data_IF_855385214681
#
_entry.id   IF_855385214681
#
_cell.length_a   1.000
_cell.length_b   1.000
_cell.length_c   1.000
_cell.angle_alpha   90.00
_cell.angle_beta   90.00
_cell.angle_gamma   90.00
#
_symmetry.space_group_name_H-M   'P 1'
#
loop_
_entity.id
_entity.type
_entity.pdbx_description
1 polymer ?
#
# COMPACT_ATOMS: atom_id res chain seq x y z
N UNK A 1 11.52 42.24 -17.86
CA UNK A 1 11.45 40.57 -17.54
C UNK A 1 10.48 40.19 -18.17
N UNK A 2 9.04 40.78 -17.68
CA UNK A 2 7.95 40.52 -18.15
C UNK A 2 8.02 40.54 -19.76
N UNK A 3 8.37 40.78 -20.27
CA UNK A 3 8.06 40.51 -22.17
C UNK A 3 8.83 39.56 -22.67
N UNK A 4 9.91 38.77 -22.16
CA UNK A 4 10.80 37.52 -22.31
C UNK A 4 9.94 36.59 -22.03
N UNK A 5 8.91 36.54 -20.75
CA UNK A 5 7.99 35.87 -20.45
C UNK A 5 7.03 35.67 -21.67
N UNK A 6 6.54 36.67 -21.74
CA UNK A 6 5.65 36.44 -23.10
C UNK A 6 5.83 36.20 -24.57
N UNK A 7 6.51 35.90 -25.09
CA UNK A 7 7.83 35.13 -26.06
C UNK A 7 7.07 34.21 -26.48
N UNK A 8 6.34 33.89 -27.24
CA UNK A 8 5.72 32.46 -27.83
C UNK A 8 6.25 31.66 -28.12
N UNK A 9 7.29 31.26 -27.98
CA UNK A 9 8.36 30.07 -27.41
C UNK A 9 8.53 29.58 -26.12
N UNK A 10 8.67 30.80 -25.33
CA UNK A 10 8.28 30.44 -23.79
C UNK A 10 7.42 29.91 -23.43
N UNK A 11 6.04 30.22 -23.88
CA UNK A 11 4.43 29.88 -23.34
C UNK A 11 4.39 28.65 -24.04
N UNK A 12 4.87 28.19 -25.34
CA UNK A 12 4.73 26.83 -26.26
C UNK A 12 5.98 25.97 -25.10
N UNK A 13 6.73 26.27 -24.57
CA UNK A 13 7.84 25.64 -23.81
C UNK A 13 7.57 25.08 -22.35
N UNK A 14 6.68 26.32 -21.71
CA UNK A 14 6.40 26.27 -20.77
C UNK A 14 4.77 25.20 -20.46
N UNK A 15 3.79 25.55 -21.48
CA UNK A 15 3.15 24.50 -21.82
C UNK A 15 2.48 22.90 -22.50
N UNK A 16 3.80 22.77 -22.64
CA UNK A 16 4.35 21.29 -22.97
C UNK A 16 4.99 20.66 -21.90
N UNK A 17 5.88 21.53 -20.94
CA UNK A 17 6.69 21.20 -19.82
C UNK A 17 5.56 20.39 -18.88
N UNK A 18 3.99 21.60 -18.72
CA UNK A 18 2.82 21.44 -18.02
C UNK A 18 2.14 19.83 -18.23
N UNK A 19 2.07 20.00 -19.81
CA UNK A 19 1.47 18.56 -20.42
C UNK A 19 2.17 16.94 -20.07
N UNK A 20 3.88 17.14 -20.17
CA UNK A 20 4.62 16.52 -19.88
C UNK A 20 4.42 15.87 -18.25
N UNK A 21 4.20 16.94 -17.24
CA UNK A 21 4.28 16.69 -16.23
C UNK A 21 3.14 16.12 -15.64
N UNK A 22 2.45 16.47 -16.35
CA UNK A 22 0.63 16.61 -16.19
C UNK A 22 0.57 14.84 -16.31
N UNK A 23 0.89 14.39 -17.50
CA UNK A 23 0.99 13.02 -18.21
C UNK A 23 1.48 11.86 -17.07
N UNK A 24 3.16 12.50 -16.79
CA UNK A 24 3.39 11.69 -15.33
C UNK A 24 3.38 11.54 -14.91
N UNK A 25 3.00 12.36 -13.57
CA UNK A 25 2.53 12.81 -12.40
C UNK A 25 1.30 12.67 -11.99
N UNK A 26 -0.07 13.02 -12.94
CA UNK A 26 -1.42 12.90 -12.52
C UNK A 26 -2.18 12.53 -13.87
N UNK A 27 -1.77 11.15 -14.32
CA UNK A 27 -2.27 10.66 -15.36
C UNK A 27 -4.03 10.43 -15.43
N UNK A 28 -4.60 10.40 -14.13
CA UNK A 28 -6.00 10.32 -13.92
C UNK A 28 -7.04 11.96 -14.32
N UNK A 29 -6.08 12.96 -15.05
CA UNK A 29 -6.64 14.06 -15.29
C UNK A 29 -6.84 13.64 -17.04
N UNK A 30 -6.25 12.77 -17.85
CA UNK A 30 -6.69 11.99 -18.81
C UNK A 30 -6.80 10.70 -18.71
N UNK A 31 -8.08 9.93 -17.79
CA UNK A 31 -8.37 9.34 -17.09
C UNK A 31 -7.48 7.58 -17.49
N UNK A 32 -6.06 8.29 -17.24
CA UNK A 32 -5.15 7.27 -17.55
C UNK A 32 -4.67 6.62 -16.88
N UNK A 33 -5.38 6.41 -15.40
CA UNK A 33 -4.73 5.93 -13.92
C UNK A 33 -5.03 4.58 -13.86
N UNK A 34 -5.82 3.87 -15.00
CA UNK A 34 -5.66 2.26 -14.85
C UNK A 34 -5.42 1.75 -16.10
N UNK A 35 -4.16 2.95 -17.13
CA UNK A 35 -4.02 2.06 -18.00
C UNK A 35 -2.59 1.89 -17.76
N UNK A 36 -2.04 0.17 -18.22
CA UNK A 36 -0.40 -0.14 -18.38
C UNK A 36 0.50 0.52 -18.75
N UNK A 37 1.29 1.05 -17.84
CA UNK A 37 2.07 2.02 -17.49
C UNK A 37 1.88 2.94 -16.97
N UNK A 38 0.59 3.60 -17.29
CA UNK A 38 0.61 4.83 -16.18
C UNK A 38 0.67 4.42 -14.89
N UNK A 39 -0.36 3.18 -14.71
CA UNK A 39 -0.53 2.58 -13.01
C UNK A 39 0.91 2.25 -12.39
N UNK A 40 2.00 1.50 -13.55
CA UNK A 40 3.43 1.19 -12.68
C UNK A 40 3.59 2.17 -12.66
N UNK A 41 3.80 3.48 -13.14
CA UNK A 41 4.56 4.72 -13.25
C UNK A 41 4.02 5.52 -11.62
N UNK A 42 2.98 5.37 -11.68
CA UNK A 42 1.88 5.94 -10.42
C UNK A 42 2.47 4.68 -9.03
N UNK A 43 2.08 3.75 -9.26
CA UNK A 43 2.87 2.93 -7.68
C UNK A 43 4.18 3.23 -7.63
N UNK A 44 5.03 3.11 -8.48
CA UNK A 44 6.45 3.61 -8.88
C UNK A 44 7.06 4.77 -8.64
N UNK A 45 6.18 5.64 -7.53
CA UNK A 45 6.15 6.92 -8.02
C UNK A 45 7.84 7.66 -7.05
N UNK A 46 8.98 6.68 -6.44
CA UNK A 46 10.66 6.97 -6.37
C UNK A 46 11.02 6.62 -7.44
N UNK A 47 10.96 5.66 -8.15
CA UNK A 47 11.51 5.14 -9.80
C UNK A 47 11.02 6.58 -10.59
N UNK A 48 9.39 6.82 -10.58
CA UNK A 48 9.63 8.20 -11.76
C UNK A 48 9.99 8.96 -11.10
N UNK A 49 10.28 9.82 -10.47
CA UNK A 49 11.30 11.04 -9.91
C UNK A 49 12.24 10.72 -10.32
N UNK A 50 13.04 9.79 -10.03
CA UNK A 50 14.23 9.57 -10.67
C UNK A 50 14.57 9.53 -11.93
N UNK A 51 13.87 8.84 -12.69
CA UNK A 51 13.92 8.90 -14.18
C UNK A 51 13.14 10.31 -14.49
N UNK A 52 12.09 10.88 -14.26
CA UNK A 52 12.11 12.11 -14.72
C UNK A 52 13.16 13.09 -14.27
N UNK A 53 13.63 13.43 -13.46
CA UNK A 53 14.57 14.25 -12.49
C UNK A 53 15.64 14.01 -13.13
N UNK A 54 16.18 12.62 -13.53
CA UNK A 54 17.43 12.63 -14.53
C UNK A 54 17.46 12.93 -16.10
N UNK A 55 15.89 12.66 -16.37
CA UNK A 55 15.95 13.42 -18.06
C UNK A 55 15.87 14.93 -18.02
N UNK A 56 15.52 15.10 -16.78
CA UNK A 56 15.63 16.90 -16.93
C UNK A 56 16.80 17.51 -16.85
N UNK A 57 17.74 16.64 -15.82
CA UNK A 57 19.38 17.03 -15.63
C UNK A 57 19.91 16.95 -17.09
N UNK A 58 19.73 16.02 -17.64
CA UNK A 58 20.29 15.87 -19.22
C UNK A 58 19.80 16.59 -20.00
N UNK A 59 18.46 16.88 -19.69
CA UNK A 59 17.80 18.26 -20.56
C UNK A 59 18.79 19.78 -20.52
N UNK A 60 18.83 19.79 -19.33
CA UNK A 60 19.54 21.03 -19.06
C UNK A 60 21.35 20.86 -19.52
N UNK A 61 21.55 19.93 -19.40
CA UNK A 61 22.94 19.82 -20.17
C UNK A 61 23.22 19.94 -21.24
N UNK A 62 21.87 19.27 -22.37
CA UNK A 62 21.73 19.72 -23.18
C UNK A 62 21.32 21.47 -23.78
N UNK A 63 20.63 21.87 -22.81
CA UNK A 63 19.91 23.25 -23.59
C UNK A 63 21.68 24.21 -23.13
N UNK A 64 22.25 24.01 -22.21
CA UNK A 64 23.48 24.57 -22.05
C UNK A 64 24.18 24.78 -23.54
N UNK A 65 23.95 23.81 -24.19
CA UNK A 65 24.12 23.81 -25.69
C UNK A 65 23.70 24.70 -26.61
N UNK A 66 22.73 24.07 -26.61
CA UNK A 66 21.56 24.86 -27.94
C UNK A 66 20.67 26.34 -27.54
N UNK A 67 20.75 26.78 -25.63
CA UNK A 67 20.39 27.73 -25.61
C UNK A 67 18.99 28.24 -25.91
N UNK A 68 18.20 27.09 -25.89
CA UNK A 68 16.67 27.17 -26.87
C UNK A 68 16.04 27.93 -25.43
N UNK A 69 15.28 28.94 -25.59
CA UNK A 69 14.37 29.79 -24.30
C UNK A 69 12.62 28.52 -24.27
N UNK A 70 12.30 27.99 -25.14
CA UNK A 70 11.72 26.78 -25.27
C UNK A 70 12.00 25.64 -24.59
N UNK A 71 12.93 25.84 -25.00
CA UNK A 71 13.80 23.96 -23.67
C UNK A 71 13.68 24.43 -22.44
N UNK A 72 14.54 25.56 -21.90
CA UNK A 72 14.46 26.15 -21.08
C UNK A 72 13.04 26.36 -20.54
N UNK A 73 12.27 26.90 -20.74
CA UNK A 73 11.03 26.52 -20.30
C UNK A 73 10.07 25.43 -19.71
N UNK A 74 10.34 24.55 -20.94
CA UNK A 74 10.04 23.28 -20.34
C UNK A 74 10.66 22.48 -19.80
N UNK A 75 11.73 22.53 -19.08
CA UNK A 75 12.72 21.91 -18.44
C UNK A 75 12.62 22.71 -16.64
N UNK A 76 12.12 23.77 -16.91
CA UNK A 76 12.34 24.41 -15.71
C UNK A 76 10.70 23.94 -15.07
N UNK A 77 9.66 24.51 -15.67
CA UNK A 77 8.24 23.63 -15.39
C UNK A 77 8.65 22.27 -15.21
N UNK A 78 9.03 21.29 -15.69
CA UNK A 78 9.14 19.97 -15.20
C UNK A 78 9.85 19.70 -13.77
N UNK A 79 10.98 20.62 -13.85
CA UNK A 79 11.68 20.10 -12.30
C UNK A 79 10.88 20.91 -11.95
N UNK A 80 10.14 21.78 -11.83
CA UNK A 80 9.26 22.59 -10.59
C UNK A 80 8.04 21.43 -9.79
N UNK A 81 7.42 20.55 -11.28
CA UNK A 81 6.61 19.43 -11.00
C UNK A 81 7.17 18.54 -10.05
N UNK A 82 8.32 18.26 -11.15
CA UNK A 82 9.01 16.94 -10.28
C UNK A 82 9.71 17.26 -9.08
N UNK A 83 9.40 18.36 -7.82
CA UNK A 83 10.66 19.05 -7.20
C UNK A 83 8.82 18.88 -6.02
N UNK A 84 7.80 19.78 -6.63
CA UNK A 84 6.69 19.39 -5.94
C UNK A 84 5.88 17.96 -5.59
N UNK A 85 5.87 17.27 -6.32
CA UNK A 85 5.70 15.95 -6.05
C UNK A 85 6.65 15.10 -5.84
N UNK A 86 7.89 15.22 -5.83
CA UNK A 86 9.28 14.58 -5.20
C UNK A 86 8.61 14.74 -3.54
N UNK A 87 8.10 16.44 -2.95
CA UNK A 87 8.11 16.64 -1.58
C UNK A 87 6.63 16.43 -0.81
N UNK A 88 5.66 15.92 -1.75
CA UNK A 88 4.79 15.51 -1.64
C UNK A 88 4.84 14.06 -1.24
N UNK A 89 5.99 13.52 -1.90
CA UNK A 89 6.07 11.85 -1.64
C UNK A 89 6.83 11.76 -0.30
N UNK A 90 7.93 12.63 -0.09
CA UNK A 90 8.41 12.77 1.00
C UNK A 90 7.57 12.86 2.44
N UNK A 91 6.65 13.82 1.92
CA UNK A 91 6.24 14.17 3.35
C UNK A 91 5.09 12.93 4.18
N UNK A 92 4.99 12.23 2.99
CA UNK A 92 4.03 11.12 3.59
C UNK A 92 4.89 10.05 4.65
N UNK A 93 6.30 10.29 4.81
CA UNK A 93 7.23 10.01 5.88
C UNK A 93 8.15 8.91 5.33
N UNK A 94 9.53 9.41 5.61
CA UNK A 94 10.34 8.42 5.32
C UNK A 94 10.89 7.26 5.95
N UNK A 95 10.28 6.93 6.83
CA UNK A 95 10.31 6.12 8.24
C UNK A 95 10.12 4.29 7.78
N UNK A 96 10.86 3.38 8.36
CA UNK A 96 10.30 2.01 8.44
C UNK A 96 10.00 1.40 9.41
N UNK A 97 10.21 2.13 10.55
CA UNK A 97 9.58 1.89 12.32
C UNK A 97 9.37 3.21 12.91
N UNK A 98 8.29 3.67 13.44
CA UNK A 98 7.73 4.58 13.85
C UNK A 98 7.21 4.36 15.31
N UNK A 99 7.42 4.79 16.55
CA UNK A 99 6.62 4.73 17.60
C UNK A 99 6.72 6.05 18.51
N UNK A 100 5.39 6.02 18.83
CA UNK A 100 5.10 7.73 19.37
C UNK A 100 4.62 6.76 21.10
N UNK A 101 4.09 8.13 21.96
CA UNK A 101 3.65 7.64 23.10
C UNK A 101 2.29 6.84 23.16
N UNK A 102 1.88 6.23 23.04
CA UNK A 102 1.07 4.99 23.27
C UNK A 102 -0.04 5.90 24.34
N UNK A 103 -1.28 6.24 23.70
CA UNK A 103 -2.37 6.10 24.28
C UNK A 103 -3.11 5.91 25.27
N UNK A 104 -3.65 5.97 26.51
CA UNK A 104 -4.10 5.22 27.10
C UNK A 104 -5.67 4.59 26.61
N UNK A 105 -5.63 3.27 27.10
CA UNK A 105 -6.72 1.79 26.35
C UNK A 105 -5.92 0.88 26.36
N UNK A 106 -7.38 0.15 25.88
CA UNK A 106 -6.95 -1.17 25.32
C UNK A 106 -6.00 -0.78 24.27
N UNK A 107 -5.46 -1.88 23.80
CA UNK A 107 -3.91 -2.12 22.98
C UNK A 107 -4.30 -3.61 22.20
N UNK A 108 -4.43 -3.07 20.96
CA UNK A 108 -4.39 -3.80 19.50
C UNK A 108 -3.15 -4.00 18.74
N UNK A 109 -3.04 -4.84 18.50
CA UNK A 109 -1.31 -5.47 17.66
C UNK A 109 -1.86 -6.45 16.12
N UNK A 110 -1.64 -5.66 15.16
CA UNK A 110 -2.40 -6.22 13.94
C UNK A 110 -0.77 -6.34 13.05
N UNK A 111 -0.83 -7.74 12.84
CA UNK A 111 0.33 -7.99 11.61
C UNK A 111 -0.71 -7.85 10.49
N UNK A 112 0.49 -7.83 9.40
CA UNK A 112 -0.12 -8.18 7.80
C UNK A 112 0.99 -9.04 6.89
N UNK A 113 0.99 -9.93 5.78
CA UNK A 113 2.16 -10.34 5.46
C UNK A 113 1.70 -10.99 4.04
N UNK A 114 1.63 -10.79 2.60
CA UNK A 114 1.52 -11.49 1.76
C UNK A 114 3.03 -12.32 1.63
N UNK A 115 2.75 -13.81 1.98
CA UNK A 115 3.73 -14.06 1.77
C UNK A 115 4.58 -14.89 0.57
N UNK A 116 4.17 -14.82 -0.17
CA UNK A 116 4.10 -15.53 -1.87
C UNK A 116 3.62 -17.17 -1.85
N UNK A 117 3.02 -17.17 -2.74
CA UNK A 117 2.61 -18.37 -3.07
C UNK A 117 3.15 -19.58 -3.25
N UNK A 118 3.38 -20.86 -2.57
CA UNK A 118 4.11 -21.78 -2.22
C UNK A 118 5.97 -21.63 -1.97
N UNK A 119 5.63 -20.28 -0.73
CA UNK A 119 6.71 -20.29 0.02
C UNK A 119 6.44 -20.97 1.31
N UNK A 120 7.14 -21.44 2.09
CA UNK A 120 7.38 -22.04 3.41
C UNK A 120 8.29 -21.62 4.63
N UNK A 121 9.38 -20.74 3.65
CA UNK A 121 10.14 -20.48 4.70
C UNK A 121 10.14 -18.95 5.67
N UNK A 122 8.92 -18.80 5.85
CA UNK A 122 8.52 -17.44 6.73
C UNK A 122 8.16 -18.04 8.20
N UNK A 123 8.88 -18.79 9.12
CA UNK A 123 9.10 -19.40 10.58
C UNK A 123 9.16 -18.25 11.44
N UNK A 124 10.27 -16.85 10.57
CA UNK A 124 10.42 -15.67 11.18
C UNK A 124 9.31 -14.87 11.86
N UNK A 125 8.57 -14.84 10.92
CA UNK A 125 7.05 -14.42 10.51
C UNK A 125 6.08 -14.62 12.08
N UNK A 126 6.37 -16.04 12.07
CA UNK A 126 5.43 -16.66 13.14
C UNK A 126 5.78 -16.67 14.82
N UNK A 127 7.37 -16.54 14.88
CA UNK A 127 8.23 -16.04 15.95
C UNK A 127 7.51 -14.85 16.08
N UNK A 128 7.51 -13.89 14.98
CA UNK A 128 7.22 -12.66 15.14
C UNK A 128 5.60 -12.32 16.16
N UNK A 129 4.85 -12.80 15.33
CA UNK A 129 3.48 -13.04 15.62
C UNK A 129 3.32 -13.90 17.20
N UNK A 130 4.14 -14.35 17.67
CA UNK A 130 4.21 -14.96 19.22
C UNK A 130 5.15 -13.98 19.72
N UNK A 131 5.94 -13.33 19.73
CA UNK A 131 6.83 -12.41 20.49
C UNK A 131 5.98 -10.89 20.58
N UNK A 132 5.56 -10.81 19.59
CA UNK A 132 4.82 -9.39 19.66
C UNK A 132 3.35 -9.92 20.14
N UNK A 133 2.81 -10.82 20.04
CA UNK A 133 1.87 -11.20 20.93
C UNK A 133 0.55 -10.51 19.63
N UNK A 134 0.54 -10.88 19.01
CA UNK A 134 0.02 -10.15 17.68
C UNK A 134 -1.63 -10.87 18.10
N UNK A 135 -3.00 -9.65 18.11
CA UNK A 135 -3.86 -10.15 18.16
C UNK A 135 -4.58 -10.90 16.86
N UNK A 136 -3.90 -9.86 15.93
CA UNK A 136 -5.10 -10.03 14.50
C UNK A 136 -3.82 -10.70 13.79
N UNK A 137 -3.73 -11.30 12.64
CA UNK A 137 -2.43 -11.62 11.83
C UNK A 137 -3.53 -11.79 10.23
N UNK A 138 -3.54 -10.77 9.01
CA UNK A 138 -3.85 -11.08 7.93
C UNK A 138 -3.05 -11.43 7.23
N UNK A 139 -2.98 -12.63 6.46
CA UNK A 139 -2.09 -13.19 5.40
C UNK A 139 -2.60 -13.62 4.13
N UNK A 140 -2.16 -13.22 2.91
CA UNK A 140 -1.94 -13.25 1.58
C UNK A 140 -1.02 -13.88 1.23
N UNK A 141 -1.64 -15.11 0.02
CA UNK A 141 -0.77 -16.30 -0.57
C UNK A 141 -0.26 -17.27 0.35
N UNK A 142 -0.84 -17.76 1.05
CA UNK A 142 -0.65 -18.27 2.76
C UNK A 142 -1.38 -19.51 2.04
N UNK A 143 -0.87 -20.89 1.86
CA UNK A 143 -1.81 -21.98 2.43
C UNK A 143 -2.02 -22.30 4.06
N UNK A 144 -3.31 -22.71 3.69
CA UNK A 144 -4.01 -22.86 5.21
C UNK A 144 -3.35 -24.14 5.68
N UNK A 145 -2.56 -25.56 5.07
CA UNK A 145 -1.66 -26.01 5.84
C UNK A 145 -0.68 -25.48 6.18
N UNK A 146 0.05 -24.96 5.63
CA UNK A 146 1.41 -24.22 5.93
C UNK A 146 1.18 -23.62 7.06
N UNK A 147 0.22 -22.79 7.15
CA UNK A 147 -0.40 -21.83 8.44
C UNK A 147 -0.30 -22.55 9.60
N UNK A 148 -1.35 -23.88 9.50
CA UNK A 148 -1.40 -24.97 10.83
C UNK A 148 0.01 -25.30 10.86
N UNK A 149 0.47 -26.08 10.47
CA UNK A 149 2.06 -26.48 10.34
C UNK A 149 2.73 -25.53 11.55
N UNK A 150 3.27 -24.18 11.01
CA UNK A 150 3.58 -23.13 12.48
C UNK A 150 2.53 -22.83 13.16
N UNK A 151 1.35 -22.49 13.11
CA UNK A 151 0.83 -22.91 14.35
C UNK A 151 1.09 -23.71 15.60
N UNK A 152 1.27 -25.12 14.92
CA UNK A 152 1.67 -26.40 15.88
C UNK A 152 3.22 -26.03 16.38
N UNK A 153 4.19 -25.49 15.27
CA UNK A 153 5.44 -25.54 15.57
C UNK A 153 5.94 -24.14 16.45
N UNK A 154 5.28 -23.20 16.64
CA UNK A 154 5.44 -22.09 17.49
C UNK A 154 4.44 -21.90 18.73
N UNK A 155 3.06 -22.94 18.82
CA UNK A 155 2.69 -23.67 20.05
C UNK A 155 1.58 -22.40 20.48
N UNK A 156 1.12 -21.82 18.56
CA UNK A 156 -0.69 -21.37 18.66
C UNK A 156 -1.25 -21.50 18.48
N UNK A 157 -1.51 -23.12 18.43
CA UNK A 157 -2.62 -23.90 17.54
C UNK A 157 -3.96 -23.24 18.78
N UNK A 158 -3.88 -23.17 19.62
CA UNK A 158 -4.90 -23.19 20.90
C UNK A 158 -5.47 -21.45 21.09
N UNK A 159 -4.06 -20.85 20.62
CA UNK A 159 -4.29 -18.97 20.58
C UNK A 159 -5.19 -18.79 19.58
N UNK A 160 -4.87 -18.95 18.34
CA UNK A 160 -6.01 -18.44 17.22
C UNK A 160 -6.72 -18.89 16.68
N UNK A 161 -8.23 -18.76 16.73
CA UNK A 161 -9.34 -18.84 15.42
C UNK A 161 -7.95 -18.89 13.79
N UNK A 162 -8.73 -19.24 13.29
CA UNK A 162 -7.57 -19.29 11.51
C UNK A 162 -9.26 -19.49 10.95
N UNK A 163 -9.48 -18.53 9.76
CA UNK A 163 -10.25 -18.66 9.02
C UNK A 163 -10.08 -19.33 7.90
N UNK A 164 -11.50 -20.21 7.50
CA UNK A 164 -11.23 -21.09 6.22
C UNK A 164 -10.70 -20.65 4.90
N UNK A 165 -10.17 -21.81 3.95
CA UNK A 165 -9.64 -21.23 2.90
C UNK A 165 -10.84 -20.56 1.80
N UNK A 166 -10.46 -19.18 1.24
CA UNK A 166 -11.25 -18.28 0.17
C UNK A 166 -11.57 -19.40 -1.06
N UNK A 167 -12.81 -18.81 -1.50
CA UNK A 167 -13.25 -19.22 -2.82
C UNK A 167 -12.59 -18.08 -4.29
N UNK A 168 -11.24 -18.59 -4.58
CA UNK A 168 -10.56 -17.89 -5.14
C UNK A 168 -10.89 -18.55 -6.52
N UNK A 169 -11.48 -18.03 -7.43
CA UNK A 169 -11.46 -18.22 -8.92
C UNK A 169 -10.47 -19.53 -9.49
N UNK A 170 -9.46 -19.65 -8.84
CA UNK A 170 -7.86 -20.48 -9.53
C UNK A 170 -7.82 -21.37 -8.12
N UNK A 171 -7.08 -22.52 -8.22
CA UNK A 171 -6.80 -23.63 -7.19
C UNK A 171 -5.46 -23.24 -6.77
N UNK A 172 -4.91 -22.27 -7.18
CA UNK A 172 -3.46 -21.94 -6.82
C UNK A 172 -3.51 -21.53 -4.85
N UNK A 173 -2.91 -22.23 -4.04
CA UNK A 173 -2.64 -22.16 -2.46
C UNK A 173 -2.57 -20.83 -2.07
N UNK A 174 -3.26 -19.67 -3.10
CA UNK A 174 -3.08 -18.55 -2.73
C UNK A 174 -4.05 -17.87 -2.10
N UNK A 175 -4.59 -18.28 -0.82
CA UNK A 175 -5.21 -17.63 -0.08
C UNK A 175 -5.05 -16.97 1.16
N UNK A 176 -6.19 -15.88 1.39
CA UNK A 176 -6.00 -14.50 1.67
C UNK A 176 -6.64 -15.07 3.24
N UNK A 177 -5.93 -15.06 4.32
CA UNK A 177 -6.25 -15.79 5.96
C UNK A 177 -6.42 -14.66 6.98
N UNK A 178 -7.23 -15.25 7.58
CA UNK A 178 -7.17 -14.03 8.97
C UNK A 178 -7.14 -15.03 10.46
N UNK A 179 -5.68 -14.85 10.60
CA UNK A 179 -5.87 -15.33 12.15
C UNK A 179 -6.33 -14.47 13.08
N UNK A 180 -6.83 -14.60 14.09
CA UNK A 180 -7.78 -13.82 15.48
C UNK A 180 -7.56 -14.39 16.31
N UNK A 181 -6.72 -14.08 17.76
CA UNK A 181 -6.96 -14.56 19.13
C UNK A 181 -8.59 -14.55 19.80
N UNK A 182 -8.46 -16.29 19.95
CA UNK A 182 -10.07 -16.25 20.94
C UNK A 182 -10.81 -15.09 21.82
N UNK A 183 -9.63 -14.76 22.60
CA UNK A 183 -10.13 -13.54 23.54
C UNK A 183 -10.93 -12.41 22.77
N UNK A 184 -10.98 -12.17 21.60
CA UNK A 184 -11.50 -11.33 20.90
C UNK A 184 -13.27 -11.70 20.31
N UNK A 185 -13.35 -12.77 20.69
CA UNK A 185 -14.39 -14.09 20.72
C UNK A 185 -14.57 -13.61 19.02
N UNK A 186 -13.60 -14.56 18.38
CA UNK A 186 -13.98 -14.00 16.52
C UNK A 186 -15.09 -14.95 16.27
N UNK A 187 -15.72 -14.23 15.39
CA UNK A 187 -17.19 -15.13 14.54
C UNK A 187 -16.82 -14.91 13.02
N UNK A 188 -16.73 -16.06 11.94
CA UNK A 188 -15.93 -15.85 10.93
C UNK A 188 -17.02 -15.15 9.88
N UNK A 189 -16.88 -14.09 8.66
CA UNK A 189 -17.51 -14.13 8.35
C UNK A 189 -17.70 -14.75 7.02
N UNK A 190 -18.64 -15.44 6.18
CA UNK A 190 -19.12 -15.45 4.93
C UNK A 190 -18.16 -15.19 3.78
N UNK A 191 -17.13 -15.90 3.51
CA UNK A 191 -15.88 -15.31 2.25
C UNK A 191 -16.96 -15.64 0.93
N UNK A 192 -17.95 -16.12 0.66
CA UNK A 192 -18.75 -16.81 -0.27
C UNK A 192 -19.43 -14.65 -0.95
N UNK A 193 -19.96 -13.66 0.23
CA UNK A 193 -19.97 -12.79 -0.20
C UNK A 193 -19.70 -11.49 -0.05
N UNK A 194 -18.18 -11.79 -0.29
CA UNK A 194 -17.09 -11.01 -0.01
C UNK A 194 -16.36 -11.08 -1.47
N UNK A 195 -15.83 -9.59 -1.80
CA UNK A 195 -15.07 -9.54 -2.56
C UNK A 195 -13.83 -10.58 -2.96
N UNK A 196 -13.35 -10.76 -4.62
CA UNK A 196 -12.07 -11.90 -4.73
C UNK A 196 -11.02 -11.70 -3.27
N UNK A 197 -10.33 -12.89 -3.31
CA UNK A 197 -9.58 -12.74 -2.04
C UNK A 197 -9.03 -12.40 -0.75
N UNK A 198 -10.28 -12.48 -0.24
CA UNK A 198 -10.16 -11.47 0.91
C UNK A 198 -11.47 -12.34 2.15
N UNK A 199 -10.67 -12.44 2.94
CA UNK A 199 -11.32 -13.27 4.40
C UNK A 199 -11.60 -12.25 5.57
N UNK A 200 -12.90 -12.86 6.67
CA UNK A 200 -13.03 -11.59 7.15
C UNK A 200 -13.29 -12.40 9.01
N UNK A 201 -13.55 -11.41 9.72
CA UNK A 201 -13.63 -12.00 10.95
C UNK A 201 -14.59 -10.56 11.70
N UNK A 202 -15.40 -11.27 12.73
CA UNK A 202 -16.09 -10.25 13.35
C UNK A 202 -15.75 -10.41 14.81
N UNK A 203 -15.71 -9.37 15.63
CA UNK A 203 -14.94 -9.73 17.18
C UNK A 203 -15.64 -8.61 17.68
N UNK A 204 -15.75 -8.25 19.41
CA UNK A 204 -15.89 -7.18 20.06
C UNK A 204 -15.56 -5.48 19.29
N UNK A 205 -14.41 -5.59 18.67
CA UNK A 205 -13.48 -4.38 18.27
C UNK A 205 -14.53 -4.09 16.84
N UNK A 206 -14.82 -5.00 16.44
CA UNK A 206 -16.02 -4.91 15.15
C UNK A 206 -15.37 -5.46 14.06
N UNK A 207 -15.07 -5.17 13.14
CA UNK A 207 -14.88 -6.28 11.73
C UNK A 207 -13.59 -6.13 10.96
N UNK A 208 -13.28 -6.78 11.01
CA UNK A 208 -11.40 -7.43 10.49
C UNK A 208 -11.13 -8.10 9.00
N UNK A 209 -10.53 -7.65 7.68
CA UNK A 209 -10.51 -8.57 6.98
C UNK A 209 -8.43 -8.46 6.84
N UNK A 210 -8.78 -9.52 6.13
CA UNK A 210 -7.73 -10.16 4.82
C UNK A 210 -7.63 -9.66 3.56
N UNK A 211 -7.37 -8.63 2.83
CA UNK A 211 -7.08 -8.76 1.68
C UNK A 211 -6.12 -8.53 0.89
N UNK A 212 -6.73 -9.20 -0.61
CA UNK A 212 -5.32 -9.67 -1.29
C UNK A 212 -6.47 -9.18 -3.06
N UNK A 213 -6.14 -7.67 -3.64
CA UNK A 213 -6.67 -6.97 -5.23
C UNK A 213 -5.52 -8.13 -5.73
N UNK A 214 -6.08 -8.12 -7.20
CA UNK A 214 -5.63 -8.31 -8.31
C UNK A 214 -4.48 -7.58 -8.65
N UNK A 215 -3.41 -7.53 -8.90
CA UNK A 215 -2.40 -7.09 -9.41
C UNK A 215 -2.48 -6.63 -11.17
N UNK A 216 -1.97 -5.51 -11.46
CA UNK A 216 -2.01 -4.46 -12.30
C UNK A 216 -1.40 -5.18 -13.41
N UNK A 217 -1.82 -6.54 -14.16
CA UNK A 217 -1.03 -7.07 -15.38
C UNK A 217 -1.35 -6.75 -16.16
N UNK A 218 -0.41 -6.55 -17.23
CA UNK A 218 -0.52 -6.26 -18.89
C UNK A 218 -1.45 -7.06 -19.61
N UNK A 219 -2.72 -7.71 -19.27
CA UNK A 219 -3.50 -7.94 -20.13
C UNK A 219 -4.86 -6.96 -20.18
N UNK A 220 -5.62 -6.41 -20.69
CA UNK A 220 -6.91 -5.76 -20.44
C UNK A 220 -8.22 -6.10 -19.94
N UNK A 221 -7.95 -7.43 -19.74
CA UNK A 221 -9.08 -8.18 -18.52
C UNK A 221 -8.63 -7.95 -17.28
N UNK A 222 -7.14 -8.44 -17.33
CA UNK A 222 -6.74 -8.40 -16.02
C UNK A 222 -6.61 -6.84 -15.14
N UNK A 223 -6.42 -6.05 -16.16
CA UNK A 223 -6.61 -4.49 -15.95
C UNK A 223 -7.88 -4.20 -15.22
N UNK A 224 -8.65 -4.67 -15.76
CA UNK A 224 -10.10 -4.03 -15.28
C UNK A 224 -10.17 -4.94 -13.45
N UNK A 225 -9.85 -6.09 -14.14
CA UNK A 225 -10.33 -6.70 -12.55
C UNK A 225 -9.88 -6.02 -11.50
N UNK A 226 -8.08 -5.80 -11.40
CA UNK A 226 -7.21 -4.96 -10.81
C UNK A 226 -8.46 -4.06 -10.28
N UNK A 227 -8.93 -2.89 -11.08
CA UNK A 227 -9.04 -1.56 -10.95
C UNK A 227 -10.91 -1.60 -10.19
N UNK A 228 -11.30 -2.60 -10.73
CA UNK A 228 -12.66 -3.47 -9.64
C UNK A 228 -12.22 -3.75 -8.49
N UNK A 229 -11.55 -5.06 -8.54
CA UNK A 229 -10.96 -5.36 -7.03
C UNK A 229 -10.69 -4.65 -6.01
N UNK A 230 -9.62 -3.69 -6.52
CA UNK A 230 -8.82 -2.80 -5.63
C UNK A 230 -10.12 -1.97 -4.97
N UNK A 231 -11.06 -1.65 -5.74
CA UNK A 231 -12.28 -0.39 -5.76
C UNK A 231 -12.98 -0.82 -4.41
N UNK A 232 -13.66 -2.64 -4.67
CA UNK A 232 -14.58 -3.13 -4.00
C UNK A 232 -13.96 -3.58 -2.41
N UNK A 233 -12.60 -3.67 -2.99
CA UNK A 233 -12.12 -3.86 -1.41
C UNK A 233 -11.88 -2.55 -0.58
N UNK A 234 -11.47 -2.22 -1.00
CA UNK A 234 -10.69 -0.51 -0.19
C UNK A 234 -12.45 -0.11 0.29
N UNK A 235 -13.63 -0.26 -0.62
CA UNK A 235 -14.95 0.33 -0.08
C UNK A 235 -15.02 -0.55 1.46
N UNK A 236 -14.58 -1.47 1.80
CA UNK A 236 -14.42 -2.32 2.66
C UNK A 236 -14.61 -2.05 4.06
N UNK A 237 -13.41 -0.88 3.92
CA UNK A 237 -12.82 -0.21 5.10
C UNK A 237 -14.40 1.14 5.91
N UNK A 238 -14.94 1.42 4.78
CA UNK A 238 -16.24 2.13 5.05
C UNK A 238 -17.50 1.74 6.15
N UNK A 239 -16.88 -0.08 6.31
CA UNK A 239 -17.77 -0.75 7.33
C UNK A 239 -16.91 -1.09 8.33
N UNK A 240 -15.97 -2.05 7.87
CA UNK A 240 -15.10 -2.69 8.80
C UNK A 240 -14.24 -1.65 9.55
N UNK A 241 -13.42 -2.31 10.71
CA UNK A 241 -12.68 -1.86 11.81
C UNK A 241 -11.45 -1.13 11.28
N UNK A 242 -10.84 -2.32 10.61
CA UNK A 242 -9.44 -1.84 10.29
C UNK A 242 -9.83 -3.33 9.32
N UNK A 243 -8.96 -3.02 7.67
CA UNK A 243 -8.49 -4.03 6.47
C UNK A 243 -7.03 -4.09 6.23
N UNK A 244 -6.48 -5.30 5.96
CA UNK A 244 -4.94 -5.07 6.12
C UNK A 244 -4.70 -6.06 4.91
N UNK A 245 -3.55 -5.79 4.12
CA UNK A 245 -3.13 -6.58 3.28
C UNK A 245 -2.86 -5.84 1.76
N UNK A 246 -2.54 -7.14 0.86
CA UNK A 246 -2.06 -6.73 -0.60
C UNK A 246 -3.10 -6.22 -1.22
N UNK A 247 -3.44 -4.74 -1.55
CA UNK A 247 -4.23 -3.98 -2.59
C UNK A 247 -3.89 -3.48 -3.61
N UNK A 248 -2.42 -4.35 -3.91
CA UNK A 248 -1.63 -4.25 -5.24
C UNK A 248 -1.57 -3.02 -5.98
N UNK A 249 -2.07 -1.59 -4.99
CA UNK A 249 -2.30 -0.27 -5.50
C UNK A 249 -1.63 0.58 -4.41
N UNK A 250 -1.03 1.56 -4.64
CA UNK A 250 -0.43 2.70 -3.38
C UNK A 250 -2.08 3.90 -3.31
N UNK A 251 -1.63 4.71 -2.35
CA UNK A 251 -2.41 5.08 -2.25
C UNK A 251 -2.34 6.55 -2.63
N UNK A 252 -1.32 6.51 -3.65
CA UNK A 252 -0.79 7.90 -5.03
C UNK A 252 -2.05 7.53 -6.09
N UNK A 253 -2.73 6.33 -6.10
CA UNK A 253 -3.70 6.28 -6.63
C UNK A 253 -5.59 6.39 -7.16
N UNK A 254 -6.13 6.90 -7.61
CA UNK A 254 -7.47 7.51 -7.14
C UNK A 254 -8.03 6.10 -6.65
N UNK A 255 -8.47 5.42 -7.16
CA UNK A 255 -8.64 4.15 -6.67
C UNK A 255 -8.11 4.04 -4.88
N UNK A 256 -7.54 4.51 -4.37
CA UNK A 256 -7.35 3.86 -3.34
C UNK A 256 -7.73 4.96 -1.78
N UNK A 257 -8.41 6.27 -3.01
CA UNK A 257 -8.40 7.18 -2.06
C UNK A 257 -9.95 6.94 -1.04
N UNK A 258 -9.89 7.24 0.53
CA UNK A 258 -10.95 6.80 1.13
C UNK A 258 -11.90 8.08 1.71
N UNK A 259 -12.70 7.61 2.03
CA UNK A 259 -13.61 8.80 2.75
C UNK A 259 -13.27 8.57 4.42
N UNK A 260 -13.63 7.88 4.85
CA UNK A 260 -13.67 7.73 6.16
C UNK A 260 -12.57 6.92 7.02
N UNK A 261 -11.44 6.47 5.80
CA UNK A 261 -10.94 5.43 6.35
C UNK A 261 -9.20 6.36 6.45
N UNK A 262 -8.26 5.88 7.64
CA UNK A 262 -6.97 6.10 7.57
C UNK A 262 -6.02 5.27 7.19
N UNK A 263 -4.57 5.30 6.54
CA UNK A 263 -3.56 4.59 6.09
C UNK A 263 -2.59 4.70 7.49
N UNK A 264 -2.48 3.57 8.17
CA UNK A 264 -1.79 3.49 9.65
C UNK A 264 -0.31 3.65 9.45
N UNK A 265 0.33 3.34 8.03
CA UNK A 265 1.69 3.64 7.25
C UNK A 265 1.56 5.40 7.32
N UNK A 266 0.56 5.96 6.76
CA UNK A 266 1.03 7.47 7.09
C UNK A 266 0.81 8.17 7.48
N UNK A 267 -0.15 7.70 8.84
CA UNK A 267 -0.31 8.58 10.24
C UNK A 267 0.79 8.20 10.62
N UNK A 268 1.96 7.43 10.52
CA UNK A 268 3.05 7.06 11.68
C UNK A 268 4.10 7.42 10.64
N UNK A 269 4.46 8.27 9.46
CA UNK A 269 5.41 8.91 9.00
C UNK A 269 6.23 7.97 7.85
N UNK A 270 5.39 6.37 7.72
CA UNK A 270 6.03 5.22 6.95
C UNK A 270 5.57 5.41 5.61
N UNK A 271 4.82 6.84 4.68
CA UNK A 271 4.14 6.94 3.60
C UNK A 271 5.02 6.41 2.58
N UNK A 272 6.22 6.72 2.42
CA UNK A 272 7.32 7.04 0.84
C UNK A 272 7.93 5.99 1.20
N UNK A 273 7.52 4.27 2.10
CA UNK A 273 8.56 3.16 1.80
C UNK A 273 7.74 2.05 1.33
N UNK A 274 7.88 1.62 -0.03
CA UNK A 274 7.86 0.65 -0.68
C UNK A 274 7.45 -0.55 0.13
N UNK A 275 6.63 -1.69 0.14
CA UNK A 275 6.90 -3.12 1.06
C UNK A 275 7.20 -3.87 -0.11
N UNK A 276 6.69 -3.81 -1.75
CA UNK A 276 7.17 -4.62 -3.45
C UNK A 276 7.97 -3.73 -3.99
N UNK A 277 9.09 -4.44 -4.43
CA UNK A 277 9.80 -5.70 -4.15
C UNK A 277 10.69 -5.25 -3.00
N UNK A 278 10.69 -6.61 -1.91
CA UNK A 278 11.39 -6.70 -0.93
C UNK A 278 12.55 -7.22 -1.48
N UNK A 279 13.13 -7.51 -2.83
CA UNK A 279 14.45 -7.50 -2.99
C UNK A 279 15.02 -6.33 -3.48
N UNK A 280 14.38 -5.12 -3.32
CA UNK A 280 14.94 -3.57 -3.81
C UNK A 280 15.40 -2.84 -2.53
N UNK A 281 15.69 -1.44 -2.30
CA UNK A 281 15.58 -0.96 -1.16
C UNK A 281 14.35 -0.47 -1.19
N UNK A 282 13.20 0.00 0.40
CA UNK A 282 12.36 0.30 0.71
C UNK A 282 12.17 1.76 -0.01
N UNK A 283 13.38 2.55 -0.20
CA UNK A 283 13.10 3.80 -0.63
C UNK A 283 12.64 3.95 -2.14
N UNK A 284 12.64 2.57 -3.11
CA UNK A 284 12.32 2.36 -4.42
C UNK A 284 11.39 1.45 -4.95
N UNK A 285 10.85 0.83 -3.61
CA UNK A 285 9.53 0.05 -4.07
C UNK A 285 8.37 0.84 -4.34
N UNK A 286 7.11 0.20 -4.55
CA UNK A 286 5.77 0.38 -4.21
C UNK A 286 5.19 0.12 -2.93
N UNK A 287 4.62 1.29 -2.50
CA UNK A 287 3.71 1.09 -0.83
C UNK A 287 2.46 0.12 -1.30
N UNK A 288 2.25 -1.22 -1.91
CA UNK A 288 0.93 -2.00 -2.18
C UNK A 288 0.14 -2.68 -0.70
N UNK A 289 0.97 -3.04 0.11
CA UNK A 289 0.43 -3.42 1.23
C UNK A 289 -0.28 -2.36 2.07
N UNK A 290 -1.27 -2.84 2.80
CA UNK A 290 -2.00 -1.42 3.65
C UNK A 290 -2.54 -1.61 4.35
N UNK A 291 -2.58 -1.05 5.79
CA UNK A 291 -3.92 -1.17 7.21
C UNK A 291 -4.66 0.01 6.80
N UNK A 292 -5.73 0.18 6.39
CA UNK A 292 -6.94 1.12 6.21
C UNK A 292 -7.89 0.97 7.91
N UNK A 293 -7.88 1.94 8.24
CA UNK A 293 -8.85 1.91 9.51
C UNK A 293 -9.83 2.86 9.77
N UNK A 294 -10.87 2.58 11.11
CA UNK A 294 -11.57 3.44 11.03
C UNK A 294 -10.85 4.38 12.38
N UNK A 295 -10.90 5.97 11.73
CA UNK A 295 -9.58 6.70 12.50
C UNK A 295 -10.87 7.25 14.16
N UNK A 296 -12.32 6.62 14.48
CA UNK A 296 -12.81 6.87 15.55
C UNK A 296 -12.90 5.96 16.58
N UNK A 297 -12.48 4.43 15.89
CA UNK A 297 -12.07 3.62 17.11
C UNK A 297 -10.44 2.81 17.06
N UNK A 298 -9.68 3.40 16.16
CA UNK A 298 -8.21 2.96 16.77
C UNK A 298 -7.25 3.73 15.98
N UNK A 299 -6.33 3.73 16.61
CA UNK A 299 -5.53 5.25 16.96
C UNK A 299 -3.97 4.15 16.74
N UNK A 300 -3.35 4.38 15.68
CA UNK A 300 -1.75 3.63 15.71
C UNK A 300 -0.72 4.53 16.33
N UNK A 301 0.17 3.82 16.96
CA UNK A 301 1.02 4.74 18.08
C UNK A 301 2.01 3.83 17.77
N UNK A 302 2.38 2.93 16.94
CA UNK A 302 3.38 1.83 17.11
C UNK A 302 3.65 1.22 15.67
N UNK A 303 4.68 1.48 14.18
CA UNK A 303 4.29 0.43 13.65
C UNK A 303 5.70 0.37 12.70
N UNK A 304 6.12 -0.71 11.82
CA UNK A 304 7.26 -1.91 11.64
C UNK A 304 6.85 -2.18 10.12
N UNK A 305 7.73 -1.85 9.30
CA UNK A 305 7.80 -2.64 8.01
C UNK A 305 8.84 -3.49 8.65
N UNK A 306 8.56 -5.16 8.06
CA UNK A 306 9.97 -5.95 8.22
C UNK A 306 9.96 -7.21 7.07
N UNK A 307 11.13 -7.72 7.38
CA UNK A 307 11.35 -8.84 5.98
C UNK A 307 10.82 -9.77 5.91
N UNK A 308 10.16 -10.43 5.48
CA UNK A 308 9.53 -12.06 5.57
C UNK A 308 10.65 -12.83 4.43
N UNK A 309 10.74 -13.94 5.49
CA UNK A 309 11.92 -14.99 4.37
C UNK A 309 11.42 -15.39 3.44
N UNK A 310 11.51 -15.62 2.16
CA UNK A 310 11.20 -16.32 0.98
C UNK A 310 10.04 -15.49 0.05
N UNK A 311 9.33 -13.99 1.10
CA UNK A 311 8.78 -13.20 0.27
C UNK A 311 9.07 -12.59 -0.59
N UNK A 312 8.92 -11.85 -1.78
CA UNK A 312 8.97 -10.56 -2.38
C UNK A 312 8.31 -9.59 -1.99
N UNK A 313 7.40 -9.73 -0.95
CA UNK A 313 6.95 -8.48 0.19
C UNK A 313 7.63 -8.50 1.25
N UNK A 314 7.67 -6.73 1.95
CA UNK A 314 7.73 -7.17 3.47
C UNK A 314 6.68 -6.78 4.06
N UNK A 315 6.71 -7.46 5.29
CA UNK A 315 5.42 -7.38 6.22
C UNK A 315 5.37 -5.88 6.58
N UNK A 316 3.96 -5.86 7.44
CA UNK A 316 3.40 -4.74 8.22
C UNK A 316 3.17 -4.92 9.44
N UNK A 317 3.58 -4.64 10.57
CA UNK A 317 3.07 -4.51 11.72
C UNK A 317 2.65 -3.12 12.29
N UNK A 318 1.60 -3.06 12.66
CA UNK A 318 1.05 -1.86 13.68
C UNK A 318 0.49 -2.16 15.16
N UNK A 319 0.80 -0.99 16.57
CA UNK A 319 0.77 -0.98 17.32
C UNK A 319 -0.86 0.04 17.33
N UNK A 320 -2.29 -0.16 18.20
CA UNK A 320 -3.36 0.67 18.06
C UNK A 320 -3.55 0.84 19.38
N UNK A 321 -4.21 2.35 19.67
CA UNK A 321 -4.76 1.62 21.21
C UNK A 321 -6.38 2.27 20.89
N UNK A 322 -7.48 1.23 21.17
CA UNK A 322 -8.38 1.00 21.01
C UNK A 322 -9.12 2.47 21.73
N UNK A 323 -10.38 3.05 20.65
CA UNK A 323 -10.97 4.47 21.60
C UNK A 323 -12.12 3.80 21.94
N UNK A 324 -12.36 4.52 23.46
CA UNK A 324 -13.79 3.87 23.99
C UNK A 324 -14.93 4.83 23.01
N UNK A 325 -16.04 4.28 22.75
CA UNK A 325 -17.11 5.14 22.10
C UNK A 325 -17.84 6.30 22.37
N UNK A 326 -17.26 6.36 23.92
CA UNK A 326 -18.11 7.46 24.53
C UNK A 326 -16.80 8.85 24.24
N UNK A 327 -16.24 8.93 23.98
CA UNK A 327 -15.16 10.09 23.99
C UNK A 327 -15.28 11.37 22.98
#
# INVERSE_FOLDING_TARGET
MLDALRRPSVIFGAGFGVLISVLCFFPEVFSLHTVTGFVHFTAMRPFALAVVGGATMLGFLLWAFWRSPMLLAMLVVVALFTGIVGVQWASKGLRNTAEVAAPSGDKLTVVSANVLIGNDSYDRLFKRIHDTDADIVALQEAAHTTVEDKLEKFGLSDAYLVTPETPTASPTDADSLVMVKHDLEPEVIDAHSLPFATAGVRTSLGEFYSIHAHAPVQRAVEQRNWAHSVKTERDICERATLIAGDFNATTDSPLMRTGRCSDSAEELNMGARGSWPSKWSSMLGARIDHHLYKPEVLTPYKGEMFVIDGSDHRGLEFSYAVQDADG
#
